data_IF_125771084089
#
_entry.id   IF_125771084089
#
_cell.length_a   1.000
_cell.length_b   1.000
_cell.length_c   1.000
_cell.angle_alpha   90.00
_cell.angle_beta   90.00
_cell.angle_gamma   90.00
#
_symmetry.space_group_name_H-M   'P 1'
#
loop_
_entity.id
_entity.type
_entity.pdbx_description
1 polymer ?
#
# COMPACT_ATOMS: atom_id res chain seq x y z
N UNK A 1 -0.54 4.61 15.81
CA UNK A 1 -0.40 5.29 14.21
C UNK A 1 -1.32 5.67 13.44
N UNK A 2 -1.39 6.55 12.55
CA UNK A 2 -2.23 6.55 11.46
C UNK A 2 -1.41 6.96 10.55
N UNK A 3 -1.96 5.99 9.35
CA UNK A 3 -1.29 6.55 8.17
C UNK A 3 -2.32 7.10 7.52
N UNK A 4 -1.47 7.96 6.67
CA UNK A 4 -2.66 8.99 5.85
C UNK A 4 -1.90 9.24 4.39
N UNK A 5 -0.72 8.85 3.98
CA UNK A 5 -0.41 8.49 2.92
C UNK A 5 0.53 7.49 2.57
N UNK A 6 0.70 7.20 1.58
CA UNK A 6 1.90 5.58 0.97
C UNK A 6 2.85 6.14 -0.10
N UNK A 7 4.13 6.24 0.29
CA UNK A 7 4.92 5.92 -1.02
C UNK A 7 5.98 4.70 -0.78
N UNK A 8 5.69 4.11 -2.12
CA UNK A 8 6.94 2.92 -2.66
C UNK A 8 7.82 2.86 -3.76
N UNK A 9 8.60 3.21 -3.37
CA UNK A 9 9.67 3.43 -4.22
C UNK A 9 10.71 2.23 -4.35
N UNK A 10 10.15 1.06 -4.64
CA UNK A 10 10.22 0.08 -5.29
C UNK A 10 10.39 -1.16 -3.73
N UNK A 11 9.53 -2.23 -4.08
CA UNK A 11 8.93 -3.24 -3.25
C UNK A 11 7.96 -3.85 -3.88
N UNK A 12 8.91 -5.48 -4.34
CA UNK A 12 8.13 -6.33 -4.67
C UNK A 12 7.35 -5.99 -5.94
N UNK A 13 6.86 -5.78 -6.69
CA UNK A 13 5.83 -5.86 -7.84
C UNK A 13 5.95 -3.78 -8.09
N UNK A 14 5.76 -3.41 -6.86
CA UNK A 14 5.59 -1.82 -6.70
C UNK A 14 6.59 -1.13 -6.90
N UNK A 15 7.07 -0.02 -8.19
CA UNK A 15 8.02 0.44 -8.04
C UNK A 15 7.16 2.09 -8.57
N UNK A 16 7.69 2.88 -7.91
CA UNK A 16 7.07 4.47 -7.82
C UNK A 16 5.31 4.61 -7.45
N UNK A 17 4.74 3.95 -6.59
CA UNK A 17 3.43 3.83 -6.23
C UNK A 17 3.30 4.87 -5.21
N UNK A 18 2.61 6.12 -5.44
CA UNK A 18 2.05 6.74 -4.69
C UNK A 18 0.53 6.59 -4.46
N UNK A 19 -0.22 6.57 -3.17
CA UNK A 19 -1.47 6.92 -2.96
C UNK A 19 -1.41 7.93 -1.69
N UNK A 20 -2.29 9.08 -2.00
CA UNK A 20 -2.61 10.05 -0.98
C UNK A 20 -3.71 10.10 -0.39
N UNK A 21 -4.49 10.88 0.31
CA UNK A 21 -5.53 11.13 0.87
C UNK A 21 -6.26 9.52 0.97
N UNK A 22 -5.17 8.82 2.12
CA UNK A 22 -5.99 7.64 2.26
C UNK A 22 -7.39 7.80 3.16
N UNK A 23 -8.31 7.29 3.36
CA UNK A 23 -9.60 7.56 4.03
C UNK A 23 -9.11 7.27 5.50
N UNK A 24 -9.99 8.38 6.26
CA UNK A 24 -9.29 7.83 7.92
C UNK A 24 -9.87 7.48 8.45
N UNK A 25 -11.33 6.21 7.67
CA UNK A 25 -12.02 5.07 8.01
C UNK A 25 -11.88 4.01 7.75
N UNK A 26 -11.65 3.67 6.49
CA UNK A 26 -11.66 2.59 5.90
C UNK A 26 -10.61 2.67 4.44
N UNK A 27 -9.49 1.79 3.52
CA UNK A 27 -9.47 1.97 2.33
C UNK A 27 -9.25 0.26 1.82
N UNK A 28 -9.89 0.30 0.76
CA UNK A 28 -10.37 -1.37 -0.16
C UNK A 28 -8.99 -1.77 -1.19
N UNK A 29 -7.89 -1.95 -0.86
CA UNK A 29 -7.15 -2.72 -2.12
C UNK A 29 -7.52 -4.27 -2.60
N UNK A 30 -7.83 -3.88 -3.70
CA UNK A 30 -8.64 -4.76 -4.97
C UNK A 30 -8.05 -4.70 -6.04
N UNK A 31 -8.33 -6.00 -6.99
CA UNK A 31 -7.46 -6.04 -7.92
C UNK A 31 -7.22 -7.92 -8.25
N UNK A 32 -6.79 -8.26 -9.20
CA UNK A 32 -6.69 -9.70 -10.18
C UNK A 32 -5.51 -10.44 -9.04
N UNK A 33 -5.76 -11.91 -9.14
CA UNK A 33 -3.99 -12.88 -8.59
C UNK A 33 -2.86 -11.70 -8.91
N UNK A 34 -2.57 -11.84 -8.15
CA UNK A 34 -0.30 -11.36 -7.99
C UNK A 34 -0.68 -9.85 -8.66
N UNK A 35 -1.58 -8.89 -8.72
CA UNK A 35 -1.46 -7.64 -8.36
C UNK A 35 -1.10 -7.02 -7.51
N UNK A 36 -0.40 -7.37 -6.36
CA UNK A 36 1.04 -6.89 -5.66
C UNK A 36 -0.22 -6.32 -4.31
N UNK A 37 -0.95 -6.75 -3.94
CA UNK A 37 -2.15 -6.74 -3.00
C UNK A 37 -1.09 -6.81 -1.49
N UNK A 38 -1.02 -8.64 -1.60
CA UNK A 38 -0.14 -8.98 -0.16
C UNK A 38 1.14 -8.10 -0.13
N UNK A 39 1.90 -8.18 -1.29
CA UNK A 39 3.01 -7.54 -0.84
C UNK A 39 3.04 -6.28 -0.59
N UNK A 40 1.89 -5.05 -1.01
CA UNK A 40 1.54 -3.40 -0.33
C UNK A 40 1.07 -3.94 1.12
N UNK A 41 0.72 -5.06 1.40
CA UNK A 41 0.14 -5.33 2.89
C UNK A 41 1.36 -5.51 3.86
N UNK A 42 2.51 -6.38 3.20
CA UNK A 42 3.30 -6.43 3.33
C UNK A 42 4.44 -5.39 4.31
N UNK A 43 4.57 -4.55 2.64
CA UNK A 43 5.15 -3.22 2.88
C UNK A 43 4.57 -2.28 4.42
N UNK A 44 3.54 -1.97 4.31
CA UNK A 44 2.76 -1.52 5.35
C UNK A 44 3.10 -2.16 6.33
N UNK A 45 3.12 -3.39 7.02
CA UNK A 45 3.27 -3.77 8.48
C UNK A 45 4.57 -3.38 8.55
N UNK A 46 5.88 -3.86 7.81
CA UNK A 46 6.69 -3.65 7.81
C UNK A 46 8.02 -2.77 8.20
N UNK A 47 7.68 -1.35 7.85
CA UNK A 47 6.98 0.12 8.58
C UNK A 47 6.73 0.72 9.65
N UNK A 48 5.73 -0.25 10.39
CA UNK A 48 5.38 -0.28 11.85
C UNK A 48 6.20 -0.99 12.80
#
# INVERSE_FOLDING_TARGET
MKITDLQVDGFGVWNELTIDDLSPEMTVFFGRNEAGKTTLMQFIRSGL
#
